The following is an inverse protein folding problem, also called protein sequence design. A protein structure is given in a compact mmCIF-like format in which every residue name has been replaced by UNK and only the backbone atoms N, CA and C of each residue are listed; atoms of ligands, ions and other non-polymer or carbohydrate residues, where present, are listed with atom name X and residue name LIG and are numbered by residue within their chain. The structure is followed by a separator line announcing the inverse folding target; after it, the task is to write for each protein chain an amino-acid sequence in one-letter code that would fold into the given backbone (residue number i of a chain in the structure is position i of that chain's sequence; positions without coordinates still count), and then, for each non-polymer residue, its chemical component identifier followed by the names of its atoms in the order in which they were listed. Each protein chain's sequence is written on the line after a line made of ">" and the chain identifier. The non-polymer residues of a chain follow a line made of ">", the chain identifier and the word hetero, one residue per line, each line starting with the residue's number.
data_IF_621143308760
#
_entry.id   IF_621143308760
#
_cell.length_a   1.000
_cell.length_b   1.000
_cell.length_c   1.000
_cell.angle_alpha   90.00
_cell.angle_beta   90.00
_cell.angle_gamma   90.00
#
_symmetry.space_group_name_H-M   'P 1'
#
loop_
_entity.id
_entity.type
_entity.pdbx_description
1 polymer ?
#
# COMPACT_ATOMS: atom_id res chain seq x y z
N UNK A 1 20.16 -85.23 28.41
CA UNK A 1 19.67 -84.34 26.80
C UNK A 1 18.53 -83.91 26.97
N UNK A 2 18.01 -82.58 27.76
CA UNK A 2 16.18 -82.37 28.32
C UNK A 2 15.82 -81.52 26.90
N UNK A 3 15.24 -82.38 26.14
CA UNK A 3 13.85 -81.77 24.90
C UNK A 3 13.27 -80.32 25.37
N UNK A 4 13.94 -79.72 25.07
CA UNK A 4 13.13 -78.29 24.91
C UNK A 4 11.44 -78.76 24.41
N UNK A 5 10.29 -78.58 24.91
CA UNK A 5 8.84 -79.03 24.30
C UNK A 5 9.06 -77.60 23.56
N UNK A 6 9.16 -77.45 22.62
CA UNK A 6 8.64 -76.15 21.82
C UNK A 6 7.06 -75.97 21.86
N UNK A 7 6.62 -74.72 22.74
CA UNK A 7 5.37 -74.44 23.12
C UNK A 7 4.29 -74.18 21.66
N UNK A 8 3.86 -75.23 20.94
CA UNK A 8 3.59 -74.72 19.91
C UNK A 8 2.55 -73.31 19.49
N UNK A 9 1.93 -72.83 20.72
CA UNK A 9 0.84 -71.97 21.22
C UNK A 9 2.02 -70.42 20.92
N UNK A 10 2.66 -70.69 21.50
CA UNK A 10 3.60 -69.47 21.51
C UNK A 10 4.16 -69.33 20.36
N UNK A 11 4.43 -70.14 19.48
CA UNK A 11 4.64 -70.12 18.16
C UNK A 11 3.83 -69.69 17.32
N UNK A 12 2.53 -69.86 17.27
CA UNK A 12 1.65 -69.35 16.38
C UNK A 12 1.34 -68.11 16.69
N UNK A 13 1.44 -68.08 17.94
CA UNK A 13 0.96 -66.07 18.64
C UNK A 13 2.19 -65.56 17.80
N UNK A 14 3.03 -65.94 18.12
CA UNK A 14 4.54 -65.36 17.63
C UNK A 14 4.55 -65.32 16.12
N UNK A 15 3.89 -65.65 15.35
CA UNK A 15 4.06 -65.59 13.75
C UNK A 15 3.08 -64.96 13.36
N UNK A 16 1.52 -64.87 14.41
CA UNK A 16 0.35 -64.26 13.81
C UNK A 16 0.92 -62.53 14.43
N UNK A 17 1.56 -62.37 15.50
CA UNK A 17 2.05 -60.94 15.60
C UNK A 17 3.02 -60.31 14.65
N UNK A 18 3.84 -61.07 14.36
CA UNK A 18 5.18 -60.99 12.99
C UNK A 18 4.45 -60.95 11.85
N UNK A 19 3.83 -61.37 11.31
CA UNK A 19 2.54 -61.25 10.21
C UNK A 19 1.73 -59.88 10.24
N UNK A 20 1.26 -59.12 11.28
CA UNK A 20 0.79 -58.36 11.83
C UNK A 20 1.46 -57.17 11.57
N UNK A 21 2.79 -57.26 11.95
CA UNK A 21 4.04 -56.08 11.80
C UNK A 21 4.50 -56.09 10.52
N UNK A 22 4.54 -56.92 9.72
CA UNK A 22 4.75 -57.14 8.50
C UNK A 22 3.77 -56.02 7.62
N UNK A 23 2.54 -57.07 7.93
CA UNK A 23 1.20 -55.95 6.94
C UNK A 23 1.41 -54.38 7.17
N UNK A 24 1.83 -53.87 8.78
CA UNK A 24 1.64 -52.91 9.06
C UNK A 24 2.83 -51.93 8.37
N UNK A 25 4.18 -52.59 8.49
CA UNK A 25 5.41 -52.12 7.59
C UNK A 25 4.74 -51.64 6.10
N UNK A 26 4.77 -52.85 5.44
CA UNK A 26 4.21 -52.74 4.42
C UNK A 26 3.24 -51.93 3.79
N UNK A 27 2.03 -51.65 4.47
CA UNK A 27 1.30 -50.37 4.40
C UNK A 27 1.93 -49.07 4.52
N UNK A 28 2.72 -49.04 5.47
CA UNK A 28 3.27 -47.68 5.55
C UNK A 28 4.19 -48.06 4.78
N UNK A 29 5.04 -48.52 3.83
CA UNK A 29 6.00 -48.37 3.16
C UNK A 29 5.44 -47.81 2.15
N UNK A 30 3.98 -48.43 1.43
CA UNK A 30 3.57 -48.19 0.34
C UNK A 30 2.57 -46.63 0.57
N UNK A 31 2.09 -46.55 1.64
CA UNK A 31 2.03 -45.12 2.13
C UNK A 31 2.76 -44.15 1.51
N UNK A 32 4.08 -44.68 1.95
CA UNK A 32 5.11 -43.83 2.12
C UNK A 32 5.50 -43.30 0.42
N UNK A 33 5.85 -44.33 -0.18
CA UNK A 33 6.08 -44.30 -1.89
C UNK A 33 5.23 -43.73 -2.85
N UNK A 34 3.26 -43.94 -2.27
CA UNK A 34 3.02 -43.30 -2.85
C UNK A 34 2.92 -41.89 -2.92
N UNK A 35 3.23 -41.30 -1.49
CA UNK A 35 3.10 -40.01 -1.01
C UNK A 35 4.26 -39.21 -1.90
N UNK A 36 5.53 -39.92 -2.10
CA UNK A 36 6.20 -39.49 -3.03
C UNK A 36 6.63 -38.95 -4.01
N UNK A 37 5.34 -40.10 -5.16
CA UNK A 37 5.42 -39.86 -6.59
C UNK A 37 4.39 -38.69 -6.71
N UNK A 38 3.87 -38.08 -5.97
CA UNK A 38 2.94 -36.91 -5.72
C UNK A 38 3.14 -36.36 -6.90
N UNK A 39 2.47 -35.85 -8.09
CA UNK A 39 2.65 -34.81 -8.89
C UNK A 39 1.92 -33.30 -8.51
N UNK A 40 2.02 -32.67 -8.56
CA UNK A 40 1.44 -30.85 -8.42
C UNK A 40 -0.08 -31.15 -9.15
N UNK A 41 -1.50 -31.09 -8.62
CA UNK A 41 -2.30 -31.03 -9.78
C UNK A 41 -3.16 -30.00 -10.08
N UNK A 42 -2.95 -28.65 -9.09
CA UNK A 42 -3.00 -27.38 -9.71
C UNK A 42 -2.12 -26.57 -8.66
N UNK A 43 -2.56 -25.49 -9.07
CA UNK A 43 -1.65 -24.50 -8.54
C UNK A 43 -3.06 -23.34 -8.27
N UNK A 44 -2.75 -23.15 -7.07
CA UNK A 44 -4.00 -21.77 -6.83
C UNK A 44 -3.43 -20.63 -6.03
N UNK A 45 -3.62 -19.51 -6.65
CA UNK A 45 -2.83 -18.12 -6.29
C UNK A 45 -3.93 -17.13 -5.25
N UNK A 46 -3.44 -17.23 -4.05
CA UNK A 46 -4.61 -16.19 -3.39
C UNK A 46 -3.47 -14.92 -2.71
N UNK A 47 -4.50 -13.63 -3.52
CA UNK A 47 -3.73 -12.51 -3.36
C UNK A 47 -4.58 -11.80 -2.25
N UNK A 48 -4.15 -11.51 -1.07
CA UNK A 48 -4.98 -10.20 -0.19
C UNK A 48 -5.09 -9.22 -0.77
N UNK A 49 -6.63 -9.28 -0.55
CA UNK A 49 -7.92 -7.71 -0.59
C UNK A 49 -7.47 -6.02 0.22
N UNK A 50 -5.87 -6.39 0.96
CA UNK A 50 -5.81 -5.52 1.52
C UNK A 50 -5.86 -3.43 0.58
N UNK A 51 -5.77 -4.07 -0.58
CA UNK A 51 -5.62 -2.69 -1.58
C UNK A 51 -7.37 -2.09 -1.99
N UNK A 52 -8.15 -3.12 -1.35
CA UNK A 52 -9.44 -3.35 -2.26
C UNK A 52 -9.50 -4.01 -3.41
N UNK A 53 -10.14 -3.63 -4.26
CA UNK A 53 -9.97 -4.26 -5.87
C UNK A 53 -8.80 -4.43 -6.55
N UNK A 54 -8.30 -3.21 -6.14
CA UNK A 54 -6.62 -2.82 -6.57
C UNK A 54 -5.70 -3.70 -6.62
N UNK A 55 -4.91 -4.31 -7.16
CA UNK A 55 -4.37 -5.05 -7.14
C UNK A 55 -2.49 -4.96 -7.82
N UNK A 56 -1.61 -4.63 -7.27
CA UNK A 56 -0.03 -4.60 -7.48
C UNK A 56 0.36 -5.50 -8.42
N UNK A 57 -0.22 -6.79 -8.34
CA UNK A 57 0.23 -8.14 -9.27
C UNK A 57 -0.52 -9.26 -9.27
N UNK A 58 -0.97 -9.54 -10.52
CA UNK A 58 -1.69 -10.55 -10.41
C UNK A 58 -1.67 -11.57 -10.83
N UNK A 59 -2.23 -12.49 -10.48
CA UNK A 59 -2.41 -14.61 -10.09
C UNK A 59 -1.32 -15.01 -11.48
N UNK A 60 -1.57 -14.27 -12.84
CA UNK A 60 -1.17 -14.49 -13.93
C UNK A 60 0.48 -14.27 -13.71
N UNK A 61 0.90 -13.07 -13.07
CA UNK A 61 2.49 -12.59 -13.16
C UNK A 61 3.13 -13.62 -11.99
N UNK A 62 1.99 -13.67 -10.91
CA UNK A 62 2.51 -14.50 -9.83
C UNK A 62 3.06 -15.93 -10.56
N UNK A 63 2.15 -16.51 -11.16
CA UNK A 63 2.72 -18.06 -11.58
C UNK A 63 3.69 -17.90 -12.68
N UNK A 64 4.07 -16.97 -13.80
CA UNK A 64 4.74 -16.61 -14.67
C UNK A 64 6.53 -16.56 -13.73
N UNK A 65 6.39 -15.57 -12.94
CA UNK A 65 7.63 -15.82 -11.53
C UNK A 65 7.80 -16.77 -11.50
N UNK A 66 6.72 -17.52 -10.75
CA UNK A 66 7.17 -19.00 -10.47
C UNK A 66 7.88 -20.15 -11.18
N UNK A 67 6.91 -20.38 -12.82
CA UNK A 67 7.62 -20.69 -13.56
C UNK A 67 8.99 -20.78 -13.93
N UNK A 68 9.54 -19.38 -14.04
CA UNK A 68 10.33 -19.03 -14.36
C UNK A 68 11.58 -19.57 -13.31
N UNK A 69 11.33 -19.09 -12.09
CA UNK A 69 12.03 -19.70 -11.27
C UNK A 69 12.32 -20.90 -10.59
N UNK A 70 11.31 -21.86 -10.99
CA UNK A 70 11.68 -23.35 -11.23
C UNK A 70 12.07 -23.69 -12.28
N UNK A 71 12.34 -23.06 -13.50
CA UNK A 71 12.91 -23.00 -14.85
C UNK A 71 12.01 -24.27 -15.69
N UNK A 72 10.62 -24.18 -15.50
CA UNK A 72 10.19 -24.97 -15.77
C UNK A 72 8.21 -24.69 -15.70
N UNK A 73 7.53 -25.57 -16.44
CA UNK A 73 5.69 -25.31 -16.03
C UNK A 73 5.74 -26.11 -14.87
N UNK A 74 5.17 -25.67 -13.52
CA UNK A 74 5.12 -26.07 -12.07
C UNK A 74 4.08 -27.48 -12.26
N UNK A 75 2.90 -27.24 -13.34
CA UNK A 75 1.74 -28.24 -13.23
C UNK A 75 2.27 -29.02 -13.65
N UNK A 76 2.13 -30.48 -12.92
CA UNK A 76 1.98 -31.39 -13.37
C UNK A 76 4.02 -32.12 -12.58
N UNK A 77 4.47 -31.02 -12.06
CA UNK A 77 6.09 -31.32 -11.86
C UNK A 77 5.52 -32.42 -10.19
N UNK A 78 6.87 -33.71 -10.27
CA UNK A 78 6.90 -33.63 -9.02
C UNK A 78 7.00 -33.05 -8.05
N UNK A 79 6.76 -33.14 -6.74
CA UNK A 79 6.38 -32.31 -5.21
C UNK A 79 8.22 -32.35 -4.78
N UNK A 80 8.31 -33.50 -4.27
CA UNK A 80 9.51 -33.84 -4.64
C UNK A 80 10.96 -32.77 -5.25
N UNK A 81 10.65 -32.47 -5.82
CA UNK A 81 11.86 -31.73 -7.01
C UNK A 81 11.13 -30.28 -6.95
N UNK A 82 10.37 -29.83 -6.56
CA UNK A 82 10.30 -28.03 -6.13
C UNK A 82 10.87 -27.72 -5.16
N UNK A 83 11.86 -26.90 -5.16
CA UNK A 83 12.57 -26.26 -3.83
C UNK A 83 11.39 -25.05 -3.48
N UNK A 84 10.60 -25.04 -2.79
CA UNK A 84 9.74 -24.42 -2.17
C UNK A 84 10.28 -22.93 -1.38
N UNK A 85 11.08 -23.06 -1.22
CA UNK A 85 12.30 -22.38 -0.42
C UNK A 85 12.77 -21.06 -1.29
N UNK A 86 13.58 -21.58 -2.40
CA UNK A 86 13.89 -20.95 -3.48
C UNK A 86 12.42 -20.33 -4.40
N UNK A 87 11.33 -20.63 -4.29
CA UNK A 87 10.40 -20.05 -5.12
C UNK A 87 9.82 -18.87 -4.27
N UNK A 88 9.62 -19.32 -2.85
CA UNK A 88 8.98 -17.92 -1.52
C UNK A 88 10.37 -17.47 -1.62
N UNK A 89 11.52 -17.18 -1.95
CA UNK A 89 12.12 -16.28 -1.59
C UNK A 89 12.47 -15.66 -3.00
N UNK A 90 12.20 -16.12 -4.16
CA UNK A 90 12.32 -15.21 -5.19
C UNK A 90 10.17 -14.11 -5.57
N UNK A 91 9.49 -14.74 -4.66
CA UNK A 91 8.43 -14.37 -4.62
C UNK A 91 8.38 -12.58 -3.80
N UNK A 92 9.31 -13.38 -2.61
CA UNK A 92 9.85 -11.97 -1.62
C UNK A 92 10.73 -11.17 -1.72
N UNK A 93 11.47 -11.34 -3.11
CA UNK A 93 11.86 -9.98 -3.70
C UNK A 93 11.46 -9.27 -5.05
N UNK A 94 10.38 -9.71 -4.71
CA UNK A 94 9.70 -8.72 -5.98
C UNK A 94 9.17 -7.45 -4.96
N UNK A 95 9.33 -6.13 -5.44
CA UNK A 95 9.20 -5.05 -4.62
C UNK A 95 7.41 -5.01 -4.22
N UNK A 96 6.68 -5.49 -4.84
CA UNK A 96 5.41 -5.32 -5.25
C UNK A 96 4.82 -5.87 -4.04
N UNK A 97 5.65 -7.01 -3.14
CA UNK A 97 5.05 -8.18 -2.27
C UNK A 97 5.20 -7.63 -1.13
N UNK A 98 4.56 -8.11 0.35
CA UNK A 98 5.05 -8.18 1.29
C UNK A 98 5.81 -8.97 2.23
N UNK A 99 4.97 -10.24 1.23
CA UNK A 99 5.27 -11.30 1.76
C UNK A 99 4.49 -12.59 0.91
N UNK A 100 4.95 -13.40 0.66
CA UNK A 100 4.71 -15.11 -0.03
C UNK A 100 5.04 -15.77 1.28
N UNK A 101 3.79 -16.91 0.96
CA UNK A 101 3.55 -17.97 1.40
C UNK A 101 3.63 -19.42 0.45
N UNK A 102 4.54 -20.39 0.51
CA UNK A 102 4.10 -21.37 -0.62
C UNK A 102 3.79 -22.62 0.38
N UNK A 103 2.52 -23.55 0.18
CA UNK A 103 2.45 -24.68 1.03
C UNK A 103 1.89 -25.71 -0.05
N UNK A 104 1.91 -26.76 0.13
CA UNK A 104 1.09 -28.17 -0.50
C UNK A 104 -0.14 -28.38 0.64
N UNK A 105 -1.46 -28.66 -0.30
CA UNK A 105 -2.76 -28.95 0.76
C UNK A 105 -2.71 -30.37 0.76
N UNK A 106 -3.80 -30.98 1.31
CA UNK A 106 -3.86 -32.50 1.25
C UNK A 106 -4.35 -33.44 0.22
N UNK A 107 -4.54 -32.35 -0.88
CA UNK A 107 -5.11 -32.58 -2.15
C UNK A 107 -4.04 -32.73 -3.19
N UNK A 108 -2.94 -32.67 -2.62
CA UNK A 108 -1.76 -32.17 -4.01
C UNK A 108 -1.67 -30.88 -4.55
N UNK A 109 -2.41 -29.88 -4.11
CA UNK A 109 -2.60 -28.87 -4.68
C UNK A 109 -1.12 -28.19 -4.45
N UNK A 110 -0.69 -26.97 -5.14
CA UNK A 110 -0.12 -25.48 -4.74
C UNK A 110 -0.27 -24.60 -4.06
N UNK A 111 -0.39 -24.25 -2.86
CA UNK A 111 -1.30 -22.96 -2.68
C UNK A 111 -0.35 -21.89 -2.47
N UNK A 112 -0.30 -20.79 -3.09
CA UNK A 112 0.40 -19.87 -3.12
C UNK A 112 -0.19 -18.36 -2.41
N UNK A 113 -0.23 -18.05 -1.04
CA UNK A 113 -0.61 -16.98 -0.79
C UNK A 113 -0.11 -15.63 -0.65
N UNK A 114 -0.35 -14.76 -1.22
CA UNK A 114 0.28 -13.17 -1.78
C UNK A 114 -0.17 -12.55 -0.66
N UNK A 115 0.80 -11.94 0.04
CA UNK A 115 0.15 -10.70 0.87
C UNK A 115 0.82 -9.57 -0.07
N UNK A 116 0.41 -8.29 -0.50
CA UNK A 116 0.90 -7.35 -1.38
C UNK A 116 1.16 -6.05 -0.35
N UNK A 117 2.35 -5.44 -1.11
CA UNK A 117 2.46 -4.05 0.08
C UNK A 117 1.34 -3.11 -0.56
N UNK A 118 1.07 -2.56 0.41
CA UNK A 118 0.08 -1.19 0.66
C UNK A 118 0.51 0.37 0.18
N UNK A 119 0.49 0.72 -1.24
CA UNK A 119 0.77 1.28 -1.69
C UNK A 119 -0.02 2.76 -0.27
N UNK A 120 1.12 3.92 -0.08
CA UNK A 120 0.42 5.31 0.20
C UNK A 120 0.26 5.97 -0.39
N UNK A 121 0.83 6.78 -1.83
CA UNK A 121 0.92 7.57 -2.85
C UNK A 121 1.93 7.13 -3.74
N UNK A 122 1.50 7.56 -4.61
CA UNK A 122 2.29 7.05 -6.20
C UNK A 122 2.74 9.11 -6.68
N UNK A 123 4.58 8.75 -6.63
CA UNK A 123 4.70 9.98 -7.27
C UNK A 123 4.96 9.86 -8.69
N UNK A 124 4.97 11.11 -9.37
CA UNK A 124 5.58 11.52 -10.58
C UNK A 124 6.26 12.38 -10.51
N UNK A 125 7.46 12.16 -10.52
CA UNK A 125 8.68 13.07 -10.71
C UNK A 125 9.06 14.17 -11.82
N UNK A 126 9.77 15.37 -11.81
CA UNK A 126 9.82 15.93 -12.53
C UNK A 126 10.61 15.07 -14.02
N UNK A 127 11.32 14.10 -13.36
CA UNK A 127 12.34 13.49 -14.78
C UNK A 127 11.43 12.32 -15.47
N UNK A 128 10.51 12.20 -15.08
CA UNK A 128 8.81 11.42 -15.83
C UNK A 128 9.19 9.96 -14.90
N UNK A 129 9.80 9.73 -13.83
CA UNK A 129 9.80 8.37 -13.01
C UNK A 129 8.21 8.62 -12.47
N UNK A 130 8.19 7.54 -12.50
CA UNK A 130 6.67 7.07 -11.73
C UNK A 130 7.03 5.43 -10.78
N UNK A 131 6.35 6.05 -9.29
CA UNK A 131 6.42 4.59 -8.59
C UNK A 131 5.17 5.06 -7.53
N UNK A 132 5.21 4.00 -6.39
CA UNK A 132 4.54 4.11 -5.23
C UNK A 132 5.69 4.33 -4.06
N UNK A 133 5.20 4.92 -2.99
CA UNK A 133 5.86 4.58 -2.00
C UNK A 133 4.81 3.89 -0.95
N UNK A 134 5.11 2.99 -0.31
CA UNK A 134 4.14 2.39 0.66
C UNK A 134 4.57 3.24 2.25
N UNK A 135 3.74 2.49 3.15
CA UNK A 135 3.59 3.20 4.48
C UNK A 135 5.11 3.26 4.82
N UNK A 136 5.88 2.53 4.72
CA UNK A 136 7.88 2.37 5.13
C UNK A 136 8.45 3.30 4.52
N UNK A 137 7.54 3.89 3.47
CA UNK A 137 8.57 4.84 2.21
C UNK A 137 9.21 3.88 1.33
N UNK A 138 9.48 2.65 1.49
CA UNK A 138 9.59 1.87 0.58
C UNK A 138 8.82 2.08 -1.17
N UNK A 139 9.99 2.08 -2.12
CA UNK A 139 9.58 2.36 -3.36
C UNK A 139 9.10 0.64 -4.22
N UNK A 140 8.22 1.29 -4.58
CA UNK A 140 7.20 -0.10 -5.29
C UNK A 140 6.64 0.58 -6.36
N UNK A 141 7.09 -0.33 -7.92
CA UNK A 141 7.44 -0.60 -9.13
C UNK A 141 5.61 0.31 -9.58
N UNK A 142 5.65 0.85 -10.56
CA UNK A 142 4.16 1.36 -11.07
C UNK A 142 4.25 0.17 -12.16
N UNK A 143 3.52 -0.53 -12.40
CA UNK A 143 3.47 -2.19 -13.73
C UNK A 143 2.11 -1.90 -14.35
N UNK A 144 2.39 -1.69 -15.64
CA UNK A 144 1.20 -1.38 -16.63
C UNK A 144 0.32 -2.22 -16.85
N UNK A 145 -1.06 -1.95 -16.53
CA UNK A 145 -2.28 -3.22 -16.01
C UNK A 145 -2.57 -2.92 -14.30
N UNK A 146 -1.81 -2.60 -13.59
CA UNK A 146 -2.03 -2.44 -12.13
C UNK A 146 -1.89 -1.16 -11.64
N UNK A 147 -2.88 -0.77 -11.63
CA UNK A 147 -3.18 0.72 -11.04
C UNK A 147 -4.02 0.28 -9.54
N UNK A 148 -3.28 1.20 -8.11
CA UNK A 148 -3.73 1.00 -7.01
C UNK A 148 -4.67 2.83 -6.75
N UNK A 149 -5.49 3.22 -5.96
CA UNK A 149 -5.96 4.10 -5.80
C UNK A 149 -5.42 4.87 -4.87
N UNK A 150 -4.64 5.79 -5.13
CA UNK A 150 -3.92 6.52 -4.08
C UNK A 150 -3.74 7.79 -4.49
N UNK A 151 -3.64 9.10 -3.36
CA UNK A 151 -3.22 10.06 -3.53
C UNK A 151 -1.95 10.46 -4.93
N UNK A 152 -1.77 11.12 -6.13
CA UNK A 152 -0.79 11.26 -6.97
C UNK A 152 -0.06 12.54 -6.58
N UNK A 153 1.05 12.34 -6.44
CA UNK A 153 2.19 13.39 -6.19
C UNK A 153 3.04 13.61 -7.32
N UNK A 154 3.44 15.02 -7.64
CA UNK A 154 3.68 15.74 -8.28
C UNK A 154 4.97 16.88 -8.77
N UNK A 155 5.89 17.26 -8.98
CA UNK A 155 6.70 18.68 -8.84
C UNK A 155 7.50 17.64 -8.01
N UNK A 156 7.85 16.85 -7.75
CA UNK A 156 9.18 16.51 -7.01
C UNK A 156 10.42 16.02 -7.87
N UNK A 157 11.29 17.07 -7.26
CA UNK A 157 12.82 17.09 -7.56
C UNK A 157 13.79 16.13 -6.86
N UNK A 158 13.43 15.86 -5.80
CA UNK A 158 14.27 15.55 -4.93
C UNK A 158 14.28 14.08 -5.52
N UNK A 159 15.28 13.48 -5.84
CA UNK A 159 15.74 12.04 -6.70
C UNK A 159 15.38 10.93 -5.07
N UNK A 160 14.85 9.50 -5.41
CA UNK A 160 14.14 9.02 -4.66
C UNK A 160 15.74 8.05 -4.06
N UNK A 161 15.43 7.95 -2.85
CA UNK A 161 16.53 7.05 -1.83
C UNK A 161 16.51 6.38 -1.09
N UNK A 162 16.82 5.68 -0.70
CA UNK A 162 15.72 4.96 0.28
C UNK A 162 15.78 4.99 1.77
N UNK A 163 17.02 6.10 1.97
CA UNK A 163 17.02 6.70 3.48
C UNK A 163 16.30 7.95 3.20
N UNK A 164 15.64 8.32 2.63
CA UNK A 164 14.96 9.80 2.79
C UNK A 164 14.12 10.12 3.82
N UNK A 165 13.88 9.49 4.48
CA UNK A 165 12.85 9.75 5.62
C UNK A 165 13.76 9.52 7.30
N UNK A 166 15.00 9.29 7.20
CA UNK A 166 16.03 9.17 8.30
C UNK A 166 16.86 9.84 8.28
N UNK A 167 17.38 10.67 6.67
CA UNK A 167 17.74 11.65 6.44
C UNK A 167 17.50 13.20 7.30
N UNK A 168 18.80 13.38 7.52
CA UNK A 168 18.39 15.24 8.27
C UNK A 168 18.48 16.04 7.22
N UNK A 169 18.98 15.99 6.26
CA UNK A 169 18.89 17.04 5.24
C UNK A 169 16.80 17.37 4.74
N UNK A 170 16.38 18.53 4.62
CA UNK A 170 15.16 18.69 4.51
C UNK A 170 15.06 18.32 2.95
N UNK A 171 13.48 17.63 2.83
CA UNK A 171 13.54 17.08 1.57
C UNK A 171 11.87 17.32 1.58
N UNK A 172 10.93 17.83 0.38
CA UNK A 172 10.15 18.02 0.12
C UNK A 172 9.09 16.52 -0.07
N UNK A 173 9.89 16.21 -0.62
CA UNK A 173 9.68 14.28 -0.98
C UNK A 173 9.40 13.50 1.10
N UNK A 174 9.67 14.22 2.13
CA UNK A 174 9.80 13.61 3.26
C UNK A 174 8.33 14.75 3.55
N UNK A 175 8.59 15.52 3.49
CA UNK A 175 7.43 16.57 4.23
C UNK A 175 6.01 16.00 3.68
N UNK A 176 5.94 15.77 1.81
CA UNK A 176 4.57 15.46 1.88
C UNK A 176 4.51 13.50 2.33
N UNK A 177 5.34 13.07 2.05
CA UNK A 177 5.48 11.45 2.82
C UNK A 177 4.82 11.71 4.03
N UNK A 178 4.82 12.41 5.05
CA UNK A 178 4.04 12.80 6.68
C UNK A 178 2.84 13.35 6.02
N UNK A 179 2.89 14.44 5.66
CA UNK A 179 1.14 15.00 4.91
C UNK A 179 0.29 13.62 4.16
N UNK A 180 0.98 12.92 3.29
CA UNK A 180 0.24 11.52 2.88
C UNK A 180 -0.40 10.40 4.16
N UNK A 181 0.91 10.43 4.76
CA UNK A 181 0.78 9.43 5.95
C UNK A 181 -0.49 9.93 7.07
N UNK A 182 -0.72 10.96 7.64
CA UNK A 182 -1.76 11.84 7.91
C UNK A 182 -3.04 11.89 7.42
N UNK A 183 -3.02 11.90 5.97
CA UNK A 183 -4.41 11.99 5.38
C UNK A 183 -4.99 10.56 5.12
N UNK A 184 -3.79 9.38 5.33
CA UNK A 184 -4.19 8.24 5.01
C UNK A 184 -4.75 7.49 6.42
N UNK A 185 -4.14 8.56 7.58
CA UNK A 185 -5.30 7.50 8.45
C UNK A 185 -6.68 8.51 8.87
N UNK A 186 -7.03 8.90 7.99
CA UNK A 186 -8.42 9.82 8.94
C UNK A 186 -9.12 9.58 7.18
N UNK A 187 -10.63 9.05 7.32
CA UNK A 187 -11.39 8.97 6.56
C UNK A 187 -11.80 10.04 5.60
N UNK A 188 -11.90 11.32 6.48
CA UNK A 188 -12.91 12.12 5.47
C UNK A 188 -11.25 13.06 4.79
N UNK A 189 -10.33 12.68 5.14
CA UNK A 189 -8.93 13.66 4.45
C UNK A 189 -9.13 12.61 3.18
N UNK A 190 -8.84 11.30 3.61
CA UNK A 190 -8.19 10.51 2.36
C UNK A 190 -9.35 10.26 0.99
N UNK A 191 -11.00 10.68 1.80
CA UNK A 191 -12.21 10.44 0.96
C UNK A 191 -11.71 11.82 0.12
N UNK A 192 -11.06 12.97 0.62
CA UNK A 192 -10.95 14.58 0.53
C UNK A 192 -10.09 14.45 -1.24
N UNK A 193 -8.60 13.86 -0.41
CA UNK A 193 -7.50 14.48 -1.08
C UNK A 193 -7.10 14.12 -2.24
N UNK A 194 -6.89 14.06 -3.49
CA UNK A 194 -6.65 13.20 -4.28
C UNK A 194 -5.30 13.38 -5.30
N UNK A 195 -4.91 14.94 -4.84
CA UNK A 195 -3.42 14.82 -5.46
C UNK A 195 -2.87 15.80 -4.49
N UNK A 196 -1.71 15.87 -4.61
CA UNK A 196 -0.11 16.70 -3.82
C UNK A 196 0.57 17.13 -5.11
N UNK A 197 0.52 18.63 -5.27
CA UNK A 197 1.86 19.22 -6.04
C UNK A 197 2.97 20.01 -5.12
N UNK A 198 4.01 20.26 -5.55
CA UNK A 198 4.82 20.61 -5.02
C UNK A 198 4.99 22.01 -6.10
N UNK A 199 4.92 23.23 -6.07
CA UNK A 199 4.77 24.38 -6.43
C UNK A 199 6.62 24.33 -6.99
N UNK A 200 6.69 25.30 -8.28
CA UNK A 200 7.87 25.41 -9.16
C UNK A 200 8.54 26.79 -8.52
N UNK A 201 8.36 27.25 -7.39
CA UNK A 201 8.87 28.75 -6.88
C UNK A 201 10.24 28.57 -6.26
N UNK A 202 10.68 29.14 -5.72
CA UNK A 202 11.25 29.75 -4.97
C UNK A 202 11.92 28.74 -3.08
N UNK A 203 10.37 29.05 -2.54
CA UNK A 203 9.59 28.63 -1.66
C UNK A 203 9.16 26.85 -1.79
N UNK A 204 8.75 26.50 -2.79
CA UNK A 204 8.00 25.27 -3.01
C UNK A 204 7.43 24.95 -2.14
N UNK A 205 6.33 25.72 -2.11
CA UNK A 205 4.72 25.35 -1.21
C UNK A 205 4.29 23.96 -1.54
N UNK A 206 3.93 23.28 -0.68
CA UNK A 206 3.07 21.81 -0.89
C UNK A 206 1.50 22.22 -0.83
N UNK A 207 0.97 22.06 -2.17
CA UNK A 207 -0.41 22.25 -2.50
C UNK A 207 -1.11 21.03 -2.89
N UNK A 208 -1.80 20.74 -2.12
CA UNK A 208 -3.08 19.40 -2.01
C UNK A 208 -4.72 20.21 -2.64
N UNK A 209 -5.03 18.95 -3.81
CA UNK A 209 -6.03 19.24 -4.59
C UNK A 209 -7.08 18.15 -3.94
N UNK A 210 -8.09 18.70 -3.84
CA UNK A 210 -9.37 18.08 -3.38
C UNK A 210 -9.65 17.42 -4.50
N UNK A 211 -10.76 16.54 -4.22
CA UNK A 211 -11.71 15.39 -5.11
C UNK A 211 -12.88 16.37 -5.28
N UNK A 212 -13.32 16.80 -4.21
CA UNK A 212 -14.39 17.75 -4.50
C UNK A 212 -14.38 19.15 -4.47
N UNK A 213 -15.01 20.64 -4.91
CA UNK A 213 -14.34 21.55 -5.36
C UNK A 213 -13.95 21.74 -6.00
N UNK A 214 -13.30 22.94 -6.35
CA UNK A 214 -12.22 23.77 -7.58
C UNK A 214 -11.44 24.51 -6.88
N UNK A 215 -11.15 24.67 -5.69
CA UNK A 215 -10.10 25.38 -4.69
C UNK A 215 -8.80 24.51 -4.37
N UNK A 216 -7.69 25.20 -4.79
CA UNK A 216 -6.51 24.91 -4.08
C UNK A 216 -6.12 25.08 -2.97
N UNK A 217 -5.41 23.92 -1.93
CA UNK A 217 -5.06 23.94 -0.61
C UNK A 217 -3.45 24.14 -0.49
N UNK A 218 -3.77 25.67 -0.31
CA UNK A 218 -1.89 25.76 -0.15
C UNK A 218 -1.54 25.36 1.41
N UNK A 219 -0.89 24.31 1.29
CA UNK A 219 -0.53 23.18 2.63
C UNK A 219 1.23 23.65 3.11
N UNK A 220 2.09 24.32 2.54
CA UNK A 220 3.28 25.24 2.59
C UNK A 220 4.01 23.98 2.53
N UNK A 221 4.89 23.65 4.01
CA UNK A 221 5.27 22.55 4.20
C UNK A 221 4.84 21.46 5.41
N UNK A 222 5.59 20.46 5.54
CA UNK A 222 5.85 19.37 6.36
C UNK A 222 5.80 19.81 8.10
N UNK A 223 5.34 21.02 8.17
CA UNK A 223 5.14 21.75 10.06
C UNK A 223 3.68 21.74 10.01
N UNK A 224 3.24 21.09 11.86
CA UNK A 224 2.28 21.65 12.09
C UNK A 224 0.88 20.55 10.86
N UNK A 225 1.28 19.80 10.40
CA UNK A 225 0.48 18.94 9.96
C UNK A 225 -1.36 18.46 10.42
N UNK A 226 -0.91 18.01 11.83
CA UNK A 226 -1.96 17.92 12.13
C UNK A 226 -3.23 19.26 12.63
N UNK A 227 -2.26 20.58 13.07
CA UNK A 227 -3.23 21.93 13.32
C UNK A 227 -3.84 21.98 12.41
N UNK A 228 -3.23 22.10 10.52
CA UNK A 228 -3.59 22.68 9.38
C UNK A 228 -4.60 21.59 8.99
N UNK A 229 -4.85 20.19 9.12
CA UNK A 229 -6.00 19.85 8.42
C UNK A 229 -7.39 19.79 9.53
N UNK A 230 -7.08 19.82 10.97
CA UNK A 230 -7.98 20.80 11.79
C UNK A 230 -8.45 22.02 11.53
N UNK A 231 -7.58 22.83 11.37
CA UNK A 231 -8.58 24.02 10.46
C UNK A 231 -9.49 23.51 9.30
N UNK A 232 -8.89 22.96 8.49
CA UNK A 232 -9.39 22.44 7.02
C UNK A 232 -10.73 22.00 7.54
N UNK A 233 -10.45 21.02 8.31
CA UNK A 233 -11.85 20.12 8.89
C UNK A 233 -13.27 20.88 9.18
N UNK A 234 -12.63 21.81 9.49
CA UNK A 234 -13.68 22.77 10.25
C UNK A 234 -14.04 23.74 9.41
N UNK A 235 -13.04 24.34 8.72
CA UNK A 235 -13.63 24.74 7.29
C UNK A 235 -14.86 24.36 6.42
N UNK A 236 -14.31 23.25 6.11
CA UNK A 236 -15.21 22.18 5.25
C UNK A 236 -16.65 21.89 6.05
N UNK A 237 -16.62 21.75 7.23
CA UNK A 237 -17.95 21.34 8.14
C UNK A 237 -19.02 22.83 8.18
N UNK A 238 -18.38 23.97 8.61
CA UNK A 238 -18.72 24.74 9.70
C UNK A 238 -18.62 26.23 8.45
N UNK A 239 -17.65 26.60 7.30
CA UNK A 239 -17.71 27.60 6.87
C UNK A 239 -18.09 27.38 5.20
N UNK A 240 -17.58 26.77 4.55
CA UNK A 240 -18.10 26.35 3.02
C UNK A 240 -19.69 26.01 2.87
N UNK A 241 -20.59 25.32 3.96
CA UNK A 241 -21.60 25.16 3.55
C UNK A 241 -22.48 26.62 3.78
N UNK A 242 -21.95 27.59 4.69
CA UNK A 242 -22.63 29.23 4.81
C UNK A 242 -21.85 29.79 4.04
N UNK A 243 -20.78 29.36 3.36
CA UNK A 243 -19.95 30.78 2.18
C UNK A 243 -20.15 30.10 0.73
N UNK A 244 -20.71 29.32 0.37
CA UNK A 244 -20.71 28.54 -0.85
C UNK A 244 -19.15 27.43 -1.07
N UNK A 245 -19.64 26.74 -2.42
CA UNK A 245 -18.75 25.47 -1.81
C UNK A 245 -17.63 25.65 -3.43
N UNK A 246 -18.36 26.74 -4.22
CA UNK A 246 -17.61 27.28 -5.59
C UNK A 246 -16.95 28.67 -5.14
N UNK A 247 -16.94 28.99 -4.34
CA UNK A 247 -16.41 30.88 -3.84
C UNK A 247 -14.72 30.93 -3.81
N UNK A 248 -14.01 29.62 -3.49
CA UNK A 248 -12.88 30.10 -3.62
C UNK A 248 -11.98 29.56 -4.55
N UNK A 249 -10.68 30.09 -4.84
CA UNK A 249 -9.75 29.73 -5.89
C UNK A 249 -9.03 28.84 -4.90
N UNK A 250 -8.56 29.64 -4.10
CA UNK A 250 -7.53 28.50 -2.81
C UNK A 250 -7.99 29.39 -1.80
N UNK A 251 -7.51 28.62 -0.91
CA UNK A 251 -7.06 28.27 0.54
C UNK A 251 -5.85 28.21 0.67
N UNK A 252 -5.65 29.19 2.40
CA UNK A 252 -3.97 29.12 2.79
C UNK A 252 -4.22 28.49 4.09
N UNK A 253 -3.68 27.52 4.48
CA UNK A 253 -3.13 26.74 5.50
C UNK A 253 -1.92 27.35 6.45
N UNK A 254 -1.15 27.70 6.01
CA UNK A 254 0.07 28.78 6.77
C UNK A 254 -0.23 29.14 7.67
N UNK A 255 -0.88 29.54 7.67
CA UNK A 255 -1.18 30.56 8.65
C UNK A 255 -1.86 30.21 10.10
N UNK A 256 -1.13 30.08 11.58
CA UNK A 256 -1.58 29.62 12.21
C UNK A 256 -2.96 29.92 12.87
N UNK A 257 -3.78 29.43 13.48
CA UNK A 257 -5.29 29.50 13.93
C UNK A 257 -6.08 30.34 12.61
N UNK A 258 -5.74 30.15 11.58
CA UNK A 258 -6.52 31.01 10.66
C UNK A 258 -7.15 29.94 9.04
N UNK A 259 -7.44 30.28 8.25
CA UNK A 259 -7.82 29.69 7.07
C UNK A 259 -8.24 30.64 6.26
N UNK A 260 -7.25 31.44 5.68
CA UNK A 260 -7.26 32.36 4.60
C UNK A 260 -7.93 31.98 2.95
N UNK A 261 -8.47 32.56 2.37
CA UNK A 261 -9.34 32.51 1.01
C UNK A 261 -9.10 33.39 -0.48
N UNK A 262 -8.38 33.08 -1.03
CA UNK A 262 -8.83 33.94 -2.36
C UNK A 262 -9.90 33.18 -3.15
N UNK A 263 -10.86 34.04 -3.54
CA UNK A 263 -12.09 34.38 -3.76
C UNK A 263 -11.83 33.91 -5.14
N UNK A 264 -12.75 33.28 -6.26
CA UNK A 264 -12.67 33.59 -7.67
C UNK A 264 -13.78 34.64 -7.81
N UNK A 265 -14.49 35.37 -7.98
CA UNK A 265 -14.94 36.56 -8.35
C UNK A 265 -14.19 37.84 -7.10
N UNK A 266 -13.82 38.62 -7.12
CA UNK A 266 -12.97 39.59 -6.03
C UNK A 266 -14.36 40.39 -6.01
N UNK A 267 -14.76 40.59 -6.95
CA UNK A 267 -16.25 41.82 -6.56
C UNK A 267 -17.45 40.91 -6.36
N UNK A 268 -17.50 40.01 -6.09
CA UNK A 268 -18.49 39.22 -4.73
C UNK A 268 -18.34 39.28 -3.57
N UNK A 269 -17.29 39.57 -3.18
CA UNK A 269 -17.13 39.86 -2.02
C UNK A 269 -18.05 40.46 -0.87
N UNK A 270 -19.63 40.61 -0.68
CA UNK A 270 -19.99 40.66 0.00
C UNK A 270 -19.02 40.61 1.46
N UNK A 271 -18.66 42.05 2.08
CA UNK A 271 -18.26 41.80 3.41
C UNK A 271 -19.03 40.91 4.90
N UNK A 272 -18.38 39.80 4.50
CA UNK A 272 -19.21 39.25 5.65
C UNK A 272 -18.48 39.31 6.97
N UNK A 273 -19.31 39.81 8.14
CA UNK A 273 -18.66 40.10 9.30
C UNK A 273 -18.31 38.68 9.85
N UNK A 274 -17.60 38.58 10.58
CA UNK A 274 -17.14 37.75 11.42
C UNK A 274 -18.32 36.51 11.97
N UNK A 275 -18.67 35.63 11.19
CA UNK A 275 -19.94 34.64 12.01
C UNK A 275 -19.52 33.75 13.36
N UNK A 276 -18.45 33.63 13.60
CA UNK A 276 -18.04 32.87 14.40
C UNK A 276 -16.98 33.64 15.75
N UNK A 277 -17.81 34.00 16.67
CA UNK A 277 -17.69 34.63 17.88
C UNK A 277 -16.74 33.74 19.17
N UNK A 278 -16.95 32.25 18.85
CA UNK A 278 -16.20 31.43 19.55
C UNK A 278 -15.69 30.33 19.39
N UNK A 279 -14.22 29.90 19.29
CA UNK A 279 -13.46 29.40 18.52
C UNK A 279 -12.61 28.99 17.33
N UNK A 280 -12.05 30.02 16.96
CA UNK A 280 -10.96 30.37 15.49
C UNK A 280 -11.73 31.06 14.71
N UNK A 281 -10.84 32.76 14.96
CA UNK A 281 -10.97 33.31 13.73
C UNK A 281 -10.68 33.00 12.39
N UNK A 282 -11.70 32.55 11.59
CA UNK A 282 -11.52 32.35 10.08
C UNK A 282 -11.11 34.10 9.79
N UNK A 283 -10.36 34.55 9.82
CA UNK A 283 -9.61 35.90 9.30
C UNK A 283 -9.82 35.75 7.12
N UNK A 284 -10.84 36.20 6.65
CA UNK A 284 -10.93 36.52 5.07
C UNK A 284 -10.64 37.36 4.86
N UNK A 285 -8.82 37.17 4.61
CA UNK A 285 -8.22 38.44 4.07
C UNK A 285 -8.55 38.74 2.98
N UNK A 286 -9.14 39.46 1.96
CA UNK A 286 -8.87 39.87 0.38
C UNK A 286 -7.67 40.62 0.26
N UNK A 287 -6.76 39.90 -0.32
CA UNK A 287 -5.56 41.05 -1.12
C UNK A 287 -6.18 41.22 -2.52
N UNK A 288 -6.41 42.65 -2.28
CA UNK A 288 -6.23 43.57 -3.05
C UNK A 288 -5.21 43.69 -4.28
N UNK A 289 -4.84 42.85 -4.83
CA UNK A 289 -3.89 43.15 -5.65
C UNK A 289 -4.19 43.64 -6.79
N UNK A 290 -4.30 45.19 -6.76
CA UNK A 290 -4.51 46.11 -8.04
C UNK A 290 -4.11 47.36 -7.51
N UNK A 291 -3.21 48.03 -7.01
CA UNK A 291 -2.62 48.99 -7.48
C UNK A 291 -0.89 48.92 -7.12
N UNK A 292 -0.21 49.06 -8.11
CA UNK A 292 0.87 49.99 -8.27
C UNK A 292 1.53 49.66 -9.85
N UNK A 293 1.11 50.06 -10.81
CA UNK A 293 1.55 50.90 -11.40
C UNK A 293 1.24 52.01 -12.21
N UNK A 294 2.42 53.15 -12.66
CA UNK A 294 2.12 54.20 -12.31
C UNK A 294 1.75 55.19 -11.75
N UNK A 295 3.36 56.06 -11.86
CA UNK A 295 3.61 57.21 -11.45
C UNK A 295 5.10 57.37 -11.24
N UNK A 296 5.63 57.63 -12.19
CA UNK A 296 7.26 58.74 -12.45
C UNK A 296 8.29 57.46 -12.32
#
# INVERSE_FOLDING_TARGET
>A
MSKRRINLKRVKDALIWLSLIAGISALLFFAVLRKSNATIKTMVVHIDDRNGSDQLISEKEVIQILNLAAGKTISKTNIKKLDIRKLEAKLNKDKRIERADIYFDSKDRLNVSIIQKKPLMRVVDEAGGEYYLDENGKQVPVTRGSAVRVPVVTGVRDTFHSKFLISEKPSKLKDIFYIMKYVSQDEFLSALIEQAHIENDSIGDIVLIPKIGREKLIFGDGKNVEEKFDKLKIFYRDGLPKLGWSRYKTLNLKYANQVSGMLVNPASAKRIEPVLKDSLQVALITTDNNKQSIQH
#
